data_IF_050884526365
#
_entry.id   IF_050884526365
#
_cell.length_a   1.000
_cell.length_b   1.000
_cell.length_c   1.000
_cell.angle_alpha   90.00
_cell.angle_beta   90.00
_cell.angle_gamma   90.00
#
_symmetry.space_group_name_H-M   'P 1'
#
loop_
_entity.id
_entity.type
_entity.pdbx_description
1 polymer ?
#
# COMPACT_ATOMS: atom_id res chain seq x y z
N UNK A 1 15.01 22.79 -3.00
CA UNK A 1 14.25 21.57 -2.15
C UNK A 1 12.40 21.82 -3.06
N UNK A 2 11.83 22.66 -3.27
CA UNK A 2 10.81 22.97 -3.46
C UNK A 2 10.43 22.24 -5.27
N UNK A 3 11.27 22.28 -6.12
CA UNK A 3 11.51 21.19 -7.05
C UNK A 3 10.96 19.88 -6.98
N UNK A 4 11.63 19.16 -5.66
CA UNK A 4 11.25 17.91 -5.41
C UNK A 4 10.28 17.30 -4.55
N UNK A 5 9.76 18.26 -3.74
CA UNK A 5 8.16 18.44 -3.04
C UNK A 5 7.36 18.11 -3.88
N UNK A 6 7.41 18.85 -5.43
CA UNK A 6 6.28 19.26 -6.45
C UNK A 6 6.21 18.02 -7.40
N UNK A 7 7.74 17.92 -7.57
CA UNK A 7 7.87 17.11 -8.91
C UNK A 7 7.90 15.44 -8.37
N UNK A 8 7.63 14.68 -7.57
CA UNK A 8 7.51 13.40 -6.81
C UNK A 8 6.02 13.46 -6.87
N UNK A 9 5.20 13.94 -6.35
CA UNK A 9 3.60 13.68 -6.62
C UNK A 9 3.60 13.88 -8.19
N UNK A 10 3.76 14.61 -8.82
CA UNK A 10 3.51 14.67 -10.44
C UNK A 10 4.24 13.46 -10.85
N UNK A 11 4.97 12.92 -10.94
CA UNK A 11 6.32 11.87 -11.31
C UNK A 11 5.31 11.01 -11.46
N UNK A 12 4.72 10.56 -9.58
CA UNK A 12 3.79 9.26 -9.52
C UNK A 12 2.28 9.14 -9.99
N UNK A 13 1.72 10.48 -10.22
CA UNK A 13 0.68 10.96 -11.14
C UNK A 13 0.70 10.46 -12.71
N UNK A 14 1.96 10.65 -13.19
CA UNK A 14 1.63 10.72 -14.61
C UNK A 14 2.07 9.03 -14.66
N UNK A 15 3.08 8.37 -13.70
CA UNK A 15 2.94 7.38 -13.71
C UNK A 15 1.51 6.41 -13.70
N UNK A 16 1.60 6.59 -12.96
CA UNK A 16 -0.17 6.13 -12.80
C UNK A 16 -1.11 5.89 -14.04
N UNK A 17 -1.21 7.58 -14.63
CA UNK A 17 -1.88 7.84 -15.83
C UNK A 17 -1.17 6.84 -16.91
N UNK A 18 0.06 6.45 -16.79
CA UNK A 18 0.65 5.78 -17.82
C UNK A 18 0.66 4.17 -18.08
N UNK A 19 0.36 3.47 -16.79
CA UNK A 19 -0.03 2.14 -16.31
C UNK A 19 -1.15 1.33 -17.45
N UNK A 20 -1.95 2.29 -17.52
CA UNK A 20 -2.98 1.53 -18.79
C UNK A 20 -2.51 1.19 -19.84
N UNK A 21 -1.83 2.25 -20.44
CA UNK A 21 -1.07 2.19 -21.94
C UNK A 21 -0.20 0.84 -21.89
N UNK A 22 0.60 0.75 -20.41
CA UNK A 22 1.71 -0.25 -20.63
C UNK A 22 1.37 -1.80 -20.26
N UNK A 23 0.07 -1.57 -19.58
CA UNK A 23 -0.93 -3.18 -19.36
C UNK A 23 -0.74 -4.27 -20.25
N UNK A 24 0.26 -5.39 -21.00
CA UNK A 24 -0.36 -6.02 -21.92
C UNK A 24 -1.44 -7.01 -22.06
N UNK A 25 -1.99 -6.76 -20.87
CA UNK A 25 -3.44 -7.37 -20.33
C UNK A 25 -4.87 -6.68 -20.60
N UNK A 26 -4.28 -5.34 -20.90
CA UNK A 26 -5.11 -4.51 -20.82
C UNK A 26 -6.48 -4.52 -19.82
N UNK A 27 -6.01 -5.31 -18.46
CA UNK A 27 -6.78 -5.08 -17.58
C UNK A 27 -6.73 -4.20 -16.49
N UNK A 28 -5.96 -2.98 -16.79
CA UNK A 28 -6.39 -1.61 -16.58
C UNK A 28 -6.59 -0.83 -17.59
N UNK A 29 -8.01 -0.77 -17.49
CA UNK A 29 -8.37 0.32 -18.01
C UNK A 29 -8.38 1.77 -17.16
N UNK A 30 -8.47 2.71 -18.24
CA UNK A 30 -7.84 4.48 -17.69
C UNK A 30 -9.21 4.60 -16.87
N UNK A 31 -10.40 3.92 -17.20
CA UNK A 31 -11.87 3.85 -16.58
C UNK A 31 -12.23 2.98 -14.90
N UNK A 32 -10.86 2.42 -15.00
CA UNK A 32 -10.59 1.32 -13.78
C UNK A 32 -10.70 2.08 -12.38
N UNK A 33 -11.98 2.25 -11.58
CA UNK A 33 -12.21 3.03 -10.47
C UNK A 33 -11.15 2.65 -9.56
N UNK A 34 -10.55 1.69 -9.32
CA UNK A 34 -9.22 1.00 -7.94
C UNK A 34 -8.42 1.74 -8.65
N UNK A 35 -7.90 1.78 -9.84
CA UNK A 35 -6.78 2.41 -10.37
C UNK A 35 -6.65 3.80 -9.88
N UNK A 36 -8.09 4.75 -9.99
CA UNK A 36 -8.31 5.77 -9.46
C UNK A 36 -7.70 6.20 -8.10
N UNK A 37 -8.48 5.34 -7.32
CA UNK A 37 -8.64 5.44 -5.93
C UNK A 37 -6.67 5.34 -5.39
N UNK A 38 -6.22 4.57 -6.42
CA UNK A 38 -5.05 4.07 -5.65
C UNK A 38 -4.22 5.56 -6.33
N UNK A 39 -4.04 6.03 -7.57
CA UNK A 39 -3.64 7.20 -7.37
C UNK A 39 -3.81 8.47 -6.84
N UNK A 40 -5.48 8.51 -6.36
CA UNK A 40 -5.49 9.40 -5.40
C UNK A 40 -5.09 9.25 -4.01
N UNK A 41 -4.85 8.25 -3.47
CA UNK A 41 -3.58 7.64 -2.34
C UNK A 41 -2.97 7.87 -2.26
N UNK A 42 -2.12 7.64 -3.08
CA UNK A 42 -0.32 8.09 -3.49
C UNK A 42 -0.36 8.89 -3.70
N UNK A 43 -0.95 10.02 -4.44
CA UNK A 43 -0.62 11.40 -5.04
C UNK A 43 -0.81 12.47 -3.87
N UNK A 44 -2.25 11.98 -2.90
CA UNK A 44 -2.47 12.70 -1.77
C UNK A 44 -1.42 12.62 -0.49
N UNK A 45 -1.51 11.32 -0.20
CA UNK A 45 0.00 10.83 0.70
C UNK A 45 1.43 11.66 0.34
N UNK A 46 1.59 11.85 -0.87
CA UNK A 46 2.94 12.29 -1.08
C UNK A 46 2.51 13.82 -1.25
N UNK A 47 1.62 14.35 -1.58
CA UNK A 47 1.39 16.20 -1.51
C UNK A 47 1.08 16.31 -0.11
N UNK A 48 0.54 15.34 0.79
CA UNK A 48 0.71 15.83 2.25
C UNK A 48 1.86 16.03 2.95
N UNK A 49 2.69 14.72 2.98
CA UNK A 49 4.23 14.60 3.16
C UNK A 49 5.41 15.28 2.64
N UNK A 50 5.04 16.30 1.42
CA UNK A 50 5.09 17.49 0.99
C UNK A 50 4.92 18.91 1.29
N UNK A 51 3.60 19.32 1.78
CA UNK A 51 3.60 20.29 2.45
C UNK A 51 3.85 20.18 4.13
N UNK A 52 3.83 19.04 4.56
CA UNK A 52 4.79 18.71 5.70
C UNK A 52 6.47 18.62 6.09
N UNK A 53 7.02 18.59 5.37
CA UNK A 53 8.01 18.41 5.43
C UNK A 53 8.33 20.49 4.88
N UNK A 54 7.84 20.95 4.22
CA UNK A 54 8.04 22.21 3.66
C UNK A 54 7.18 23.04 4.96
N UNK A 55 6.23 22.54 5.52
CA UNK A 55 6.03 23.14 7.34
C UNK A 55 7.19 22.99 7.95
N UNK A 56 7.53 21.91 8.30
CA UNK A 56 8.73 21.75 8.78
C UNK A 56 10.33 22.62 8.78
N UNK A 57 10.38 22.77 7.46
CA UNK A 57 11.58 23.26 7.13
C UNK A 57 11.66 25.08 7.04
N UNK A 58 10.47 25.27 7.84
CA UNK A 58 9.57 26.83 7.89
C UNK A 58 10.09 27.40 9.32
N UNK A 59 10.06 26.22 10.00
CA UNK A 59 9.61 26.26 11.55
C UNK A 59 10.94 25.10 12.49
N UNK A 60 12.13 25.57 12.12
CA UNK A 60 13.79 25.37 12.22
C UNK A 60 13.24 25.29 13.77
N UNK A 61 13.70 23.73 14.52
CA UNK A 61 13.55 23.49 16.07
C UNK A 61 12.31 22.75 16.13
N UNK A 62 11.30 22.41 14.92
CA UNK A 62 10.30 21.19 14.87
C UNK A 62 10.59 19.71 14.67
N UNK A 63 10.26 19.05 15.15
CA UNK A 63 10.90 17.81 14.91
C UNK A 63 9.39 16.96 14.28
N UNK A 64 9.51 16.09 13.14
CA UNK A 64 8.57 15.37 12.98
C UNK A 64 7.77 14.78 14.32
N UNK A 65 6.43 14.89 14.19
CA UNK A 65 5.91 14.47 15.40
C UNK A 65 4.86 13.39 15.26
N UNK A 66 4.05 12.75 16.32
CA UNK A 66 3.23 12.40 16.21
C UNK A 66 1.87 12.33 14.97
N UNK A 67 1.93 13.47 14.13
CA UNK A 67 1.58 13.24 13.05
C UNK A 67 1.71 13.08 11.92
N UNK A 68 3.36 12.50 11.99
CA UNK A 68 3.96 11.96 10.55
C UNK A 68 3.25 10.12 10.92
N UNK A 69 3.29 9.59 12.42
CA UNK A 69 3.35 8.66 12.58
C UNK A 69 1.96 8.12 12.55
N UNK A 70 0.53 9.27 12.76
CA UNK A 70 -0.69 8.94 12.44
C UNK A 70 -0.98 8.66 10.93
N UNK A 71 0.19 9.70 10.29
CA UNK A 71 -0.63 10.07 9.09
C UNK A 71 0.17 8.65 7.63
N UNK A 72 1.27 8.06 8.48
CA UNK A 72 2.02 6.70 8.03
C UNK A 72 1.23 5.70 8.38
N UNK A 73 0.54 5.13 9.50
CA UNK A 73 -0.56 4.64 9.58
C UNK A 73 -1.84 4.72 8.90
N UNK A 74 -2.51 5.59 8.78
CA UNK A 74 -3.58 5.86 7.75
C UNK A 74 -3.36 5.54 6.39
N UNK A 75 -2.04 5.80 6.17
CA UNK A 75 -1.92 5.03 4.58
C UNK A 75 -1.83 3.99 4.78
N UNK A 76 -1.22 3.37 5.19
CA UNK A 76 -0.92 1.86 5.43
C UNK A 76 -2.39 1.45 5.71
N UNK A 77 -3.47 1.69 6.17
CA UNK A 77 -4.89 1.51 6.67
C UNK A 77 -5.90 1.63 5.35
N UNK A 78 -5.30 2.74 4.52
CA UNK A 78 -5.79 3.13 3.00
C UNK A 78 -5.34 2.05 2.26
N UNK A 79 -3.99 1.75 1.93
CA UNK A 79 -3.62 1.04 1.23
C UNK A 79 -4.31 -0.70 1.68
N UNK A 80 -4.26 -1.06 2.43
CA UNK A 80 -4.86 -1.82 3.17
C UNK A 80 -6.22 -2.37 2.64
N UNK A 81 -7.13 -1.37 2.59
CA UNK A 81 -8.56 -1.14 2.23
C UNK A 81 -8.59 -1.60 0.76
N UNK A 82 -7.91 -0.74 -0.04
CA UNK A 82 -7.74 -0.73 -1.64
C UNK A 82 -7.32 -1.86 -1.75
N UNK A 83 -6.45 -2.84 -1.45
CA UNK A 83 -5.92 -4.18 -1.75
C UNK A 83 -6.63 -5.40 -1.83
N UNK A 84 -7.93 -5.05 -0.85
CA UNK A 84 -8.94 -5.74 -0.72
C UNK A 84 -9.54 -6.02 -2.19
N UNK A 85 -9.90 -4.55 -2.88
CA UNK A 85 -10.59 -4.57 -3.96
C UNK A 85 -9.62 -4.62 -5.60
N UNK A 86 -8.04 -4.96 -5.89
CA UNK A 86 -7.44 -4.55 -6.22
C UNK A 86 -7.91 -5.77 -7.53
N UNK A 87 -7.62 -5.73 -8.56
CA UNK A 87 -7.72 -6.79 -9.69
C UNK A 87 -6.56 -7.27 -10.47
N UNK A 88 -6.77 -8.50 -10.67
CA UNK A 88 -5.27 -9.24 -11.29
C UNK A 88 -4.80 -8.72 -11.99
N UNK A 89 -4.02 -7.95 -12.21
CA UNK A 89 -2.73 -6.95 -12.97
C UNK A 89 -0.98 -7.43 -12.79
N UNK A 90 -0.19 -6.49 -13.90
CA UNK A 90 1.17 -7.27 -13.71
C UNK A 90 1.59 -6.11 -13.11
N UNK A 91 0.95 -4.30 -12.17
CA UNK A 91 1.95 -3.29 -12.23
C UNK A 91 1.56 -3.23 -10.61
N UNK A 92 0.64 -3.68 -9.44
CA UNK A 92 0.08 -3.45 -8.56
C UNK A 92 -0.02 -4.66 -7.74
N UNK A 93 -0.04 -4.62 -6.37
CA UNK A 93 -0.27 -5.80 -5.39
C UNK A 93 0.60 -6.73 -5.04
N UNK A 94 0.40 -8.00 -4.65
CA UNK A 94 1.28 -8.56 -4.24
C UNK A 94 1.64 -9.93 -5.26
N UNK A 95 2.72 -9.68 -5.92
CA UNK A 95 3.26 -10.01 -6.91
C UNK A 95 4.08 -11.50 -6.86
N UNK A 96 3.27 -12.31 -6.43
CA UNK A 96 4.68 -13.88 -6.44
C UNK A 96 3.99 -14.59 -7.83
N UNK A 97 4.91 -15.35 -8.11
CA UNK A 97 4.73 -16.40 -9.47
C UNK A 97 3.48 -16.90 -9.47
N UNK A 98 2.64 -17.46 -8.29
CA UNK A 98 1.84 -18.24 -7.72
C UNK A 98 0.13 -17.15 -7.92
N UNK A 99 0.61 -16.07 -7.31
CA UNK A 99 -1.05 -15.08 -7.79
C UNK A 99 -0.89 -14.71 -9.41
N UNK A 100 0.14 -14.32 -9.69
CA UNK A 100 0.30 -13.93 -11.23
C UNK A 100 -0.43 -15.04 -12.56
N UNK A 101 -0.08 -16.15 -11.55
CA UNK A 101 -0.79 -17.55 -12.43
C UNK A 101 -1.97 -17.81 -12.07
N UNK A 102 -2.85 -17.51 -10.88
CA UNK A 102 -4.08 -17.97 -10.99
C UNK A 102 -4.84 -16.63 -10.36
N UNK A 103 -6.02 -16.11 -10.95
CA UNK A 103 -6.84 -15.21 -10.10
C UNK A 103 -7.35 -15.33 -8.77
N UNK A 104 -7.48 -16.18 -8.61
CA UNK A 104 -8.33 -17.14 -7.38
C UNK A 104 -7.28 -16.64 -6.57
N UNK A 105 -5.71 -17.35 -6.64
CA UNK A 105 -4.81 -17.43 -5.74
C UNK A 105 -4.80 -15.48 -5.34
N UNK A 106 -4.73 -14.71 -6.38
CA UNK A 106 -4.91 -13.57 -6.47
C UNK A 106 -5.89 -12.91 -5.27
N UNK A 107 -6.91 -13.00 -5.93
CA UNK A 107 -8.00 -12.68 -4.93
C UNK A 107 -7.69 -12.93 -3.57
N UNK A 108 -7.65 -14.19 -3.14
CA UNK A 108 -7.42 -14.52 -1.88
C UNK A 108 -6.65 -14.31 -1.15
N UNK A 109 -4.86 -13.68 -1.96
CA UNK A 109 -4.06 -13.58 -0.81
C UNK A 109 -4.12 -11.51 -0.64
N UNK A 110 -4.65 -10.85 -2.22
CA UNK A 110 -4.89 -9.82 -1.94
C UNK A 110 -5.94 -9.30 -0.80
N UNK A 111 -7.14 -10.20 -0.61
CA UNK A 111 -8.04 -10.21 0.56
C UNK A 111 -7.50 -10.03 1.82
N UNK A 112 -6.57 -11.23 1.85
CA UNK A 112 -6.15 -11.51 3.52
C UNK A 112 -4.61 -10.05 3.54
N UNK A 113 -4.38 -9.67 2.92
CA UNK A 113 -2.85 -8.70 2.98
C UNK A 113 -3.50 -7.66 3.30
N UNK A 114 -5.13 -7.51 2.83
CA UNK A 114 -5.86 -6.05 2.62
C UNK A 114 -6.25 -5.76 4.34
N UNK A 115 -7.06 -6.91 4.68
CA UNK A 115 -7.56 -6.79 5.88
C UNK A 115 -6.55 -6.73 6.84
N UNK A 116 -5.45 -7.71 6.92
CA UNK A 116 -4.38 -7.54 7.89
C UNK A 116 -3.56 -5.84 7.88
N UNK A 117 -3.64 -5.21 6.99
CA UNK A 117 -2.63 -4.28 6.64
C UNK A 117 -3.95 -2.62 7.14
N UNK A 118 -4.95 -3.37 6.83
CA UNK A 118 -6.29 -2.26 7.08
C UNK A 118 -6.26 -2.33 8.62
N UNK A 119 -6.31 -3.51 9.51
CA UNK A 119 -6.23 -3.73 10.50
C UNK A 119 -4.68 -3.45 11.93
N UNK A 120 -3.74 -3.67 11.13
CA UNK A 120 -2.45 -3.13 11.64
C UNK A 120 -2.85 -1.37 11.63
N UNK A 121 -3.04 -0.99 10.59
CA UNK A 121 -3.10 0.33 9.90
C UNK A 121 -3.87 1.09 11.06
N UNK A 122 -5.05 0.70 11.36
CA UNK A 122 -5.91 1.53 12.39
C UNK A 122 -5.21 1.24 14.05
N UNK A 123 -4.90 -0.28 14.14
CA UNK A 123 -4.09 -0.46 15.47
C UNK A 123 -2.85 0.69 15.64
N UNK A 124 -1.74 0.85 14.52
CA UNK A 124 -0.98 2.07 14.80
C UNK A 124 -1.01 3.00 14.80
N UNK A 125 -2.80 3.78 14.28
CA UNK A 125 -3.42 4.70 14.79
C UNK A 125 -3.29 5.42 15.97
N UNK A 126 -3.99 3.92 16.59
CA UNK A 126 -3.97 3.99 18.62
C UNK A 126 -2.45 4.04 18.87
N UNK A 127 -1.77 3.23 18.75
CA UNK A 127 -0.27 3.13 19.03
C UNK A 127 0.26 4.77 18.78
N UNK A 128 0.02 5.50 17.80
CA UNK A 128 0.59 6.76 17.69
C UNK A 128 -0.09 7.48 18.83
N UNK A 129 -1.11 7.28 18.66
CA UNK A 129 -1.72 8.30 19.70
C UNK A 129 -1.89 8.17 21.22
N UNK A 130 -1.36 6.84 21.63
CA UNK A 130 -2.06 6.93 23.05
C UNK A 130 -0.57 6.12 23.58
N UNK A 131 0.37 5.50 22.41
CA UNK A 131 1.67 4.84 22.93
C UNK A 131 2.51 5.71 23.45
N UNK A 132 3.78 5.31 24.09
CA UNK A 132 5.03 6.11 23.90
C UNK A 132 5.90 6.27 22.43
N UNK A 133 6.07 7.27 22.25
CA UNK A 133 6.55 7.71 20.31
C UNK A 133 7.45 6.86 20.17
N UNK A 134 8.93 6.15 20.94
CA UNK A 134 9.86 5.24 20.92
C UNK A 134 9.38 4.18 20.51
N UNK A 135 8.31 3.27 20.55
CA UNK A 135 7.44 1.97 20.05
C UNK A 135 6.86 2.48 18.59
N UNK A 136 6.73 3.14 18.59
CA UNK A 136 5.54 3.07 16.83
C UNK A 136 6.51 2.69 15.59
N UNK A 137 8.19 2.80 15.80
CA UNK A 137 8.71 2.63 14.30
C UNK A 137 8.86 1.41 14.48
N UNK A 138 9.58 0.63 15.64
CA UNK A 138 9.79 -0.39 15.20
C UNK A 138 8.74 -2.07 15.70
N UNK A 139 7.57 -1.19 16.44
CA UNK A 139 6.33 -1.97 16.20
C UNK A 139 5.44 -1.85 14.84
N UNK A 140 5.60 -0.98 14.58
CA UNK A 140 5.01 -0.53 12.85
C UNK A 140 5.60 -1.24 11.56
N UNK A 141 7.28 -1.34 11.61
CA UNK A 141 7.89 -1.82 10.62
C UNK A 141 7.83 -3.50 10.62
N UNK A 142 7.92 -3.95 12.17
CA UNK A 142 7.89 -5.25 12.51
C UNK A 142 6.17 -5.64 12.24
N UNK A 143 5.26 -5.18 12.46
CA UNK A 143 3.70 -5.66 11.89
C UNK A 143 3.89 -5.78 10.37
N UNK A 144 4.23 -4.73 9.62
CA UNK A 144 4.02 -4.56 8.28
C UNK A 144 5.07 -5.21 7.62
N UNK A 145 6.64 -5.51 7.80
CA UNK A 145 7.17 -6.78 7.49
C UNK A 145 6.73 -8.15 7.70
N UNK A 146 6.21 -8.31 8.70
CA UNK A 146 5.06 -9.45 9.30
C UNK A 146 4.23 -9.97 7.98
N UNK A 147 2.95 -8.66 7.88
CA UNK A 147 2.41 -8.53 7.04
C UNK A 147 3.26 -9.60 5.16
N UNK A 148 3.69 -9.16 5.06
CA UNK A 148 4.54 -8.91 3.73
C UNK A 148 4.88 -10.53 3.51
N UNK A 149 5.34 -10.97 4.84
CA UNK A 149 5.86 -12.44 4.79
C UNK A 149 4.67 -13.53 5.11
N UNK A 150 3.93 -13.23 5.74
CA UNK A 150 2.65 -13.66 5.54
C UNK A 150 1.71 -13.87 4.45
N UNK A 151 2.03 -12.66 3.84
CA UNK A 151 1.38 -12.54 2.58
C UNK A 151 2.23 -13.91 1.31
N UNK A 152 3.59 -13.96 1.34
CA UNK A 152 4.13 -14.19 0.41
C UNK A 152 3.89 -15.80 0.96
N UNK A 153 4.02 -15.95 1.92
CA UNK A 153 3.97 -17.81 2.15
C UNK A 153 2.46 -18.25 2.24
N UNK A 154 1.58 -17.36 2.66
CA UNK A 154 -0.27 -17.86 2.17
C UNK A 154 -0.05 -17.85 0.58
N UNK A 155 0.53 -17.16 -0.24
CA UNK A 155 0.06 -17.01 -1.74
C UNK A 155 0.48 -18.33 -1.95
N UNK A 156 2.05 -19.28 -1.56
CA UNK A 156 2.23 -20.22 -1.86
C UNK A 156 1.51 -21.31 -1.62
N UNK A 157 0.50 -21.45 -0.33
CA UNK A 157 -0.04 -21.98 -0.01
C UNK A 157 -1.56 -22.45 -0.49
N UNK A 158 -2.10 -21.15 -0.55
CA UNK A 158 -2.94 -20.72 -1.53
C UNK A 158 -3.02 -21.58 -2.76
N UNK A 159 -1.71 -21.14 -3.43
CA UNK A 159 -1.38 -22.19 -4.80
C UNK A 159 -1.41 -23.50 -5.02
N UNK A 160 -1.00 -24.52 -3.70
CA UNK A 160 -0.81 -25.49 -3.45
C UNK A 160 -1.97 -26.53 -3.14
N UNK A 161 -3.22 -25.33 -2.49
CA UNK A 161 -4.79 -25.58 -2.11
C UNK A 161 -5.27 -26.49 -3.66
N UNK A 162 -4.95 -25.14 -4.44
CA UNK A 162 -6.03 -25.22 -5.95
C UNK A 162 -5.19 -26.00 -6.66
N UNK A 163 -3.84 -26.53 -6.72
CA UNK A 163 -3.66 -27.48 -7.79
C UNK A 163 -3.91 -29.09 -7.03
N UNK A 164 -4.04 -29.28 -5.60
CA UNK A 164 -4.43 -30.32 -5.61
C UNK A 164 -6.06 -30.56 -5.18
N UNK A 165 -6.68 -29.39 -5.75
CA UNK A 165 -8.19 -29.53 -5.99
C UNK A 165 -8.34 -30.19 -7.39
N UNK A 166 -7.89 -29.89 -8.51
CA UNK A 166 -7.55 -29.52 -9.62
C UNK A 166 -7.00 -31.13 -9.92
N UNK A 167 -6.59 -32.13 -9.42
CA UNK A 167 -6.29 -33.37 -9.16
C UNK A 167 -7.07 -34.65 -8.84
N UNK A 168 -7.82 -34.22 -8.23
CA UNK A 168 -8.83 -34.95 -7.17
C UNK A 168 -10.42 -34.70 -8.37
#
# INVERSE_FOLDING_TARGET
>A
MWLLTTALPLGVYLLMAALPRLDPRRRLDGSNRSLHKLTLLLVGCLSGLACYSLYLAQHPGLLPGRELHVGLALFVALLGNYLTTVQPNYFLGVRTPWTLQSDQVWTQTHRLTGWLLFGVGLASVLLALLGPEEWFQPVFLGLVLGIVLLSLGYSYWAYQQQIKKLQL
#
